data_IF_808535226444
#
_entry.id   IF_808535226444
#
_cell.length_a   1.000
_cell.length_b   1.000
_cell.length_c   1.000
_cell.angle_alpha   90.00
_cell.angle_beta   90.00
_cell.angle_gamma   90.00
#
_symmetry.space_group_name_H-M   'P 1'
#
loop_
_entity.id
_entity.type
_entity.pdbx_description
1 polymer ?
#
# COMPACT_ATOMS: atom_id res chain seq x y z
N UNK A 1 4.24 9.40 12.17
CA UNK A 1 3.05 10.00 11.08
C UNK A 1 3.65 11.08 10.91
N UNK A 2 3.74 11.60 9.61
CA UNK A 2 4.19 13.06 8.98
C UNK A 2 2.88 14.28 9.19
N UNK A 3 2.97 14.50 9.81
CA UNK A 3 2.23 16.05 10.82
C UNK A 3 2.60 16.86 9.68
N UNK A 4 1.83 17.71 8.98
CA UNK A 4 2.10 18.98 8.13
C UNK A 4 1.14 20.17 8.82
N UNK A 5 1.21 20.86 9.71
CA UNK A 5 0.25 21.71 10.46
C UNK A 5 -0.28 22.57 9.14
N UNK A 6 -2.41 22.41 9.20
CA UNK A 6 -2.81 22.97 8.39
C UNK A 6 -3.00 22.69 6.91
N UNK A 7 -2.51 21.45 6.44
CA UNK A 7 -2.47 20.55 5.46
C UNK A 7 -3.91 19.41 5.22
N UNK A 8 -4.40 19.93 3.86
CA UNK A 8 -5.51 18.80 4.10
C UNK A 8 -5.14 16.99 4.11
N UNK A 9 -5.76 16.03 4.89
CA UNK A 9 -5.25 15.18 5.11
C UNK A 9 -5.29 14.10 3.43
N UNK A 10 -4.09 13.34 3.15
CA UNK A 10 -4.01 13.53 2.02
C UNK A 10 -3.27 11.66 1.83
N UNK A 11 -3.41 10.95 1.17
CA UNK A 11 -2.48 9.48 1.17
C UNK A 11 -1.93 9.42 -0.22
N UNK A 12 0.07 9.69 0.62
CA UNK A 12 0.65 9.46 -0.72
C UNK A 12 1.51 8.39 -1.02
N UNK A 13 1.08 7.85 -2.37
CA UNK A 13 1.21 6.83 -2.93
C UNK A 13 3.19 6.60 -3.04
N UNK A 14 4.15 5.74 -2.75
CA UNK A 14 5.19 6.28 -3.08
C UNK A 14 6.07 5.14 -3.77
N UNK A 15 6.66 5.44 -4.76
CA UNK A 15 7.19 4.47 -5.33
C UNK A 15 8.38 3.79 -4.92
N UNK A 16 9.14 2.63 -4.73
CA UNK A 16 10.15 2.02 -4.56
C UNK A 16 11.40 3.02 -3.96
N UNK A 17 11.84 3.95 -4.96
CA UNK A 17 12.83 5.14 -4.43
C UNK A 17 12.22 6.33 -4.33
N UNK A 18 11.21 6.50 -3.49
CA UNK A 18 10.16 7.76 -2.65
C UNK A 18 10.00 8.70 -3.93
N UNK A 19 9.90 8.01 -5.30
CA UNK A 19 8.99 8.86 -6.07
C UNK A 19 7.86 9.58 -5.75
N UNK A 20 7.03 10.40 -5.38
CA UNK A 20 5.24 10.09 -5.78
C UNK A 20 4.91 9.22 -6.94
N UNK A 21 3.86 8.74 -6.67
CA UNK A 21 3.03 7.99 -7.87
C UNK A 21 1.88 8.45 -7.84
N UNK A 22 1.59 8.91 -6.58
CA UNK A 22 -0.26 9.50 -6.95
C UNK A 22 -0.37 10.23 -5.56
N UNK A 23 -1.59 11.24 -5.27
CA UNK A 23 -1.74 12.08 -4.32
C UNK A 23 -3.68 11.97 -4.32
N UNK A 24 -4.13 11.24 -3.52
CA UNK A 24 -5.45 11.21 -3.07
C UNK A 24 -5.55 11.70 -2.12
N UNK A 25 -6.75 12.58 -2.08
CA UNK A 25 -7.33 13.54 -1.10
C UNK A 25 -8.05 12.55 -0.33
N UNK A 26 -7.90 12.99 1.13
CA UNK A 26 -9.12 12.20 1.90
C UNK A 26 -10.07 12.96 2.78
N UNK A 27 -10.28 14.16 2.54
CA UNK A 27 -10.71 15.22 3.47
C UNK A 27 -12.53 14.75 3.28
N UNK A 28 -13.00 14.24 2.39
CA UNK A 28 -14.59 14.14 1.86
C UNK A 28 -14.82 12.63 1.93
N UNK A 29 -13.53 11.83 2.76
CA UNK A 29 -13.61 10.40 2.48
C UNK A 29 -14.08 9.64 4.25
N UNK A 30 -14.44 9.00 4.00
CA UNK A 30 -14.94 8.38 5.71
C UNK A 30 -13.94 7.08 5.39
N UNK A 31 -13.92 6.58 6.62
CA UNK A 31 -12.62 5.74 7.30
C UNK A 31 -13.10 4.82 6.68
N UNK A 32 -14.10 4.01 6.10
CA UNK A 32 -14.66 2.82 5.91
C UNK A 32 -14.21 3.03 4.07
N UNK A 33 -14.59 4.25 3.61
CA UNK A 33 -14.40 4.44 2.16
C UNK A 33 -12.42 4.42 2.26
N UNK A 34 -11.78 5.22 3.03
CA UNK A 34 -10.05 5.03 2.81
C UNK A 34 -9.65 3.26 3.18
N UNK A 35 -10.54 2.68 3.90
CA UNK A 35 -10.25 1.11 4.04
C UNK A 35 -10.31 0.29 2.83
N UNK A 36 -11.50 0.72 2.50
CA UNK A 36 -11.95 0.07 0.65
C UNK A 36 -10.86 0.65 0.31
N UNK A 37 -10.52 1.73 -0.39
CA UNK A 37 -9.36 2.03 -0.80
C UNK A 37 -7.97 1.51 -0.70
N UNK A 38 -7.28 1.44 0.52
CA UNK A 38 -6.21 0.84 0.77
C UNK A 38 -6.21 -0.78 0.26
N UNK A 39 -7.48 -1.39 0.87
CA UNK A 39 -7.81 -2.62 0.15
C UNK A 39 -7.15 -2.92 -1.42
N UNK A 40 -7.67 -2.22 -2.16
CA UNK A 40 -7.83 -2.35 -3.73
C UNK A 40 -7.27 -2.04 -3.97
N UNK A 41 -5.75 -0.91 -2.96
CA UNK A 41 -4.58 -1.02 -3.60
C UNK A 41 -3.17 -1.84 -3.44
N UNK A 42 -4.06 -3.08 -2.96
CA UNK A 42 -3.39 -4.61 -2.48
C UNK A 42 -2.70 -4.08 -0.95
N UNK A 43 -2.42 -3.27 -0.30
CA UNK A 43 -2.22 -3.13 0.89
C UNK A 43 -3.22 -4.27 2.13
N UNK A 44 -2.15 -5.07 2.76
CA UNK A 44 -2.62 -6.15 3.94
C UNK A 44 -3.13 -5.51 5.54
N UNK A 45 -4.00 -5.51 5.79
CA UNK A 45 -4.37 -4.85 7.42
C UNK A 45 -3.43 -5.98 8.13
N UNK A 46 -2.66 -5.44 8.81
CA UNK A 46 -2.24 -6.90 9.92
C UNK A 46 -3.50 -6.39 11.09
N UNK A 47 -3.90 -7.93 12.19
CA UNK A 47 -4.73 -7.47 13.42
C UNK A 47 -3.83 -6.77 14.24
N UNK A 48 -2.15 -6.73 14.87
CA UNK A 48 -2.11 -6.14 15.31
C UNK A 48 -0.41 -5.79 15.00
N UNK A 49 0.31 -4.47 15.36
CA UNK A 49 1.29 -3.68 14.93
C UNK A 49 2.40 -5.24 14.78
N UNK A 50 2.72 -5.88 16.00
CA UNK A 50 3.84 -7.18 16.02
C UNK A 50 3.46 -8.71 15.21
N UNK A 51 1.19 -8.71 14.49
CA UNK A 51 1.42 -9.37 13.79
C UNK A 51 2.14 -9.67 12.61
N UNK A 52 2.28 -10.98 12.68
CA UNK A 52 2.93 -11.35 11.19
C UNK A 52 2.45 -11.33 9.59
N UNK A 53 2.74 -10.89 8.84
CA UNK A 53 2.31 -10.56 7.49
C UNK A 53 2.30 -12.23 6.92
N UNK A 54 1.28 -13.00 6.06
CA UNK A 54 1.00 -14.04 5.25
C UNK A 54 1.84 -13.55 4.33
N UNK A 55 2.83 -14.71 4.12
CA UNK A 55 4.30 -14.73 2.99
C UNK A 55 3.14 -13.99 1.30
N UNK A 56 1.91 -14.44 1.19
CA UNK A 56 1.49 -13.79 0.07
C UNK A 56 1.14 -12.23 -0.08
N UNK A 57 1.45 -11.91 1.19
CA UNK A 57 1.14 -10.15 1.33
C UNK A 57 2.54 -9.62 1.78
N UNK A 58 3.26 -10.87 1.90
CA UNK A 58 4.81 -10.07 2.49
C UNK A 58 5.21 -8.81 1.66
N UNK A 59 5.44 -8.64 0.49
CA UNK A 59 5.60 -7.77 -0.51
C UNK A 59 4.74 -6.89 -0.89
N UNK A 60 3.22 -7.38 -0.93
CA UNK A 60 2.07 -6.39 -1.09
C UNK A 60 2.41 -4.96 -0.53
N UNK A 61 1.94 -3.96 -1.60
CA UNK A 61 1.55 -3.71 -2.64
C UNK A 61 2.18 -4.13 -3.85
N UNK A 62 3.47 -4.18 -3.54
CA UNK A 62 4.70 -3.92 -4.45
C UNK A 62 4.54 -5.51 -5.13
N UNK A 63 4.58 -5.21 -6.38
CA UNK A 63 4.80 -7.32 -7.16
C UNK A 63 6.32 -7.42 -6.71
N UNK A 64 6.56 -9.03 -6.53
CA UNK A 64 7.75 -9.43 -6.71
C UNK A 64 8.54 -9.34 -7.41
N UNK A 65 9.77 -8.98 -7.75
CA UNK A 65 10.78 -8.41 -8.74
C UNK A 65 10.39 -9.86 -9.80
N UNK A 66 9.17 -9.86 -10.95
CA UNK A 66 9.34 -10.63 -11.98
C UNK A 66 10.85 -11.38 -12.14
N UNK A 67 11.01 -12.37 -11.69
CA UNK A 67 11.95 -13.28 -11.74
C UNK A 67 12.26 -14.58 -10.91
N UNK A 68 10.99 -15.31 -11.31
CA UNK A 68 11.01 -16.72 -10.69
C UNK A 68 9.79 -17.32 -11.73
N UNK A 69 9.93 -17.01 -13.00
CA UNK A 69 8.69 -18.22 -13.88
C UNK A 69 9.73 -19.07 -14.84
N UNK A 70 10.45 -19.41 -13.99
CA UNK A 70 11.42 -20.60 -14.64
C UNK A 70 10.93 -21.34 -14.40
N UNK A 71 9.74 -21.93 -15.73
CA UNK A 71 9.70 -23.38 -15.86
C UNK A 71 8.31 -23.08 -16.55
N UNK A 72 9.03 -22.91 -18.11
CA UNK A 72 8.46 -23.42 -19.39
C UNK A 72 9.92 -22.83 -20.28
N UNK A 73 10.48 -24.50 -20.27
CA UNK A 73 10.43 -24.99 -21.12
C UNK A 73 11.15 -26.09 -21.06
N UNK A 74 10.30 -27.23 -20.91
CA UNK A 74 10.72 -28.53 -21.07
C UNK A 74 10.28 -29.28 -22.18
#
# INVERSE_FOLDING_TARGET
MKHLPGADPELVLLGHRYEELERIPLSDMTREEINALMQELGFYRKSAPDARVPPEYERAPAKAPDGTSDRADL
#
